data_IF_621811027975
#
_entry.id   IF_621811027975
#
_cell.length_a   1.000
_cell.length_b   1.000
_cell.length_c   1.000
_cell.angle_alpha   90.00
_cell.angle_beta   90.00
_cell.angle_gamma   90.00
#
_symmetry.space_group_name_H-M   'P 1'
#
loop_
_entity.id
_entity.type
_entity.pdbx_description
1 polymer ?
#
# COMPACT_ATOMS: atom_id res chain seq x y z
N UNK A 1 29.61 15.26 29.26
CA UNK A 1 29.69 13.73 28.83
C UNK A 1 28.02 13.67 28.70
N UNK A 2 27.51 14.45 27.75
CA UNK A 2 26.14 14.08 27.09
C UNK A 2 25.91 12.93 26.27
N UNK A 3 25.17 11.85 27.71
CA UNK A 3 24.72 10.82 27.06
C UNK A 3 23.18 10.77 25.88
N UNK A 4 23.62 10.99 24.56
CA UNK A 4 22.19 11.42 23.71
C UNK A 4 21.59 10.05 23.15
N UNK A 5 20.82 9.84 24.17
CA UNK A 5 19.92 8.91 24.19
C UNK A 5 18.84 9.02 22.83
N UNK A 6 19.76 7.76 21.86
CA UNK A 6 19.14 7.87 20.49
C UNK A 6 17.46 7.63 20.71
N UNK A 7 16.40 8.65 21.35
CA UNK A 7 15.04 8.49 20.98
C UNK A 7 14.40 8.09 20.07
N UNK A 8 14.99 6.73 19.54
CA UNK A 8 14.25 5.81 18.24
C UNK A 8 12.78 4.94 18.73
N UNK A 9 12.15 5.30 17.95
CA UNK A 9 10.81 4.34 18.50
C UNK A 9 10.91 2.75 18.33
N UNK A 10 10.16 2.36 19.47
CA UNK A 10 9.89 1.07 19.66
C UNK A 10 9.99 0.15 18.25
N UNK A 11 10.73 -1.00 18.04
CA UNK A 11 10.30 -1.85 16.92
C UNK A 11 8.87 -2.30 16.16
N UNK A 12 8.23 -2.30 18.19
CA UNK A 12 6.72 -2.48 17.48
C UNK A 12 6.31 -1.52 16.76
N UNK A 13 6.50 -0.15 16.50
CA UNK A 13 5.50 0.87 16.11
C UNK A 13 6.11 0.92 14.49
N UNK A 14 6.58 -0.15 14.16
CA UNK A 14 6.74 -0.13 12.48
C UNK A 14 5.58 -0.93 11.72
N UNK A 15 4.21 -1.25 12.60
CA UNK A 15 3.05 -1.70 12.13
C UNK A 15 2.80 -0.35 11.99
N UNK A 16 2.43 0.86 12.69
CA UNK A 16 1.46 2.01 12.69
C UNK A 16 2.08 2.66 11.24
N UNK A 17 3.50 2.15 10.83
CA UNK A 17 3.95 3.06 9.33
C UNK A 17 3.84 2.01 8.46
N UNK A 18 3.39 0.60 8.24
CA UNK A 18 2.93 -0.04 7.47
C UNK A 18 1.83 -0.14 7.16
N UNK A 19 0.23 -0.14 7.94
CA UNK A 19 -0.83 0.47 8.07
C UNK A 19 -1.07 1.77 7.77
N UNK A 20 -0.88 2.72 8.59
CA UNK A 20 -1.10 3.94 8.15
C UNK A 20 -0.33 4.62 6.82
N UNK A 21 0.91 4.14 5.96
CA UNK A 21 0.77 4.44 4.56
C UNK A 21 -0.09 3.87 3.85
N UNK A 22 -0.31 2.63 4.06
CA UNK A 22 -1.60 1.82 3.74
C UNK A 22 -2.86 2.44 3.53
N UNK A 23 -3.31 2.79 4.40
CA UNK A 23 -4.36 3.47 4.74
C UNK A 23 -4.77 5.12 4.10
N UNK A 24 -3.10 5.88 4.68
CA UNK A 24 -3.20 6.98 3.88
C UNK A 24 -2.97 7.15 1.79
N UNK A 25 -2.32 5.72 1.60
CA UNK A 25 -2.12 5.36 0.23
C UNK A 25 -3.67 5.35 -0.21
N UNK A 26 -4.45 4.50 0.28
CA UNK A 26 -5.86 3.94 0.14
C UNK A 26 -6.65 5.49 0.22
N UNK A 27 -6.68 6.76 0.56
CA UNK A 27 -7.27 7.70 0.69
C UNK A 27 -6.85 9.07 0.25
N UNK A 28 -5.13 8.68 -0.20
CA UNK A 28 -4.76 9.83 -1.46
C UNK A 28 -5.18 8.79 -2.73
N UNK A 29 -5.16 7.79 -3.08
CA UNK A 29 -5.85 7.32 -4.63
C UNK A 29 -7.60 7.65 -4.74
N UNK A 30 -8.16 7.42 -3.60
CA UNK A 30 -9.65 8.07 -3.98
C UNK A 30 -9.52 9.65 -4.38
N UNK A 31 -8.88 10.94 -3.66
CA UNK A 31 -8.50 11.81 -3.75
C UNK A 31 -7.82 11.93 -4.67
N UNK A 32 -7.50 11.23 -5.77
CA UNK A 32 -6.92 11.56 -7.01
C UNK A 32 -7.63 10.62 -8.03
N UNK A 33 -8.38 10.25 -7.92
CA UNK A 33 -9.84 9.96 -8.43
C UNK A 33 -9.77 10.43 -9.99
N UNK A 34 -8.97 10.99 -10.99
CA UNK A 34 -9.52 11.69 -12.44
C UNK A 34 -8.49 11.67 -13.29
N UNK A 35 -7.19 11.80 -12.36
CA UNK A 35 -5.92 12.02 -12.53
C UNK A 35 -5.24 11.11 -13.67
N UNK A 36 -5.60 10.11 -13.74
CA UNK A 36 -5.47 8.67 -14.39
C UNK A 36 -4.35 7.30 -13.30
N UNK A 37 -4.59 6.21 -13.90
CA UNK A 37 -4.25 5.36 -12.89
C UNK A 37 -2.86 5.36 -12.56
N UNK A 38 -2.01 5.58 -13.81
CA UNK A 38 -0.57 5.43 -13.68
C UNK A 38 -0.32 6.42 -12.57
N UNK A 39 -0.75 8.01 -12.08
CA UNK A 39 -0.35 9.16 -11.08
C UNK A 39 -1.17 8.53 -9.93
N UNK A 40 -2.35 7.73 -9.72
CA UNK A 40 -2.52 7.81 -8.27
C UNK A 40 -1.44 6.15 -7.82
N UNK A 41 -1.12 5.18 -9.25
CA UNK A 41 -0.52 4.21 -8.56
C UNK A 41 1.16 4.55 -7.90
N UNK A 42 1.46 5.76 -8.80
CA UNK A 42 2.94 6.15 -9.02
C UNK A 42 2.90 7.14 -6.81
N UNK A 43 1.79 7.34 -6.66
CA UNK A 43 1.59 8.50 -5.59
C UNK A 43 1.18 7.33 -4.59
N UNK A 44 0.82 6.39 -4.71
CA UNK A 44 0.41 5.76 -3.53
C UNK A 44 1.51 4.56 -3.39
N UNK A 45 2.32 4.18 -4.11
CA UNK A 45 3.44 3.30 -4.41
C UNK A 45 4.66 4.18 -3.26
N UNK A 46 4.74 5.58 -3.69
CA UNK A 46 5.62 6.37 -2.98
C UNK A 46 4.98 6.66 -1.38
N UNK A 47 3.80 6.53 -1.27
CA UNK A 47 3.70 6.98 0.11
C UNK A 47 3.84 6.09 1.67
N UNK A 48 3.78 4.56 0.09
CA UNK A 48 3.92 2.99 0.67
C UNK A 48 5.94 3.09 0.82
N UNK A 49 5.67 3.80 0.12
CA UNK A 49 8.02 3.92 -0.20
C UNK A 49 8.28 4.38 0.77
N UNK A 50 7.58 5.74 1.37
CA UNK A 50 8.12 6.76 2.29
C UNK A 50 7.84 6.33 3.92
N UNK A 51 6.65 5.28 3.60
CA UNK A 51 6.41 4.93 5.49
C UNK A 51 7.44 3.84 5.39
N UNK A 52 7.38 3.09 4.44
CA UNK A 52 8.83 1.81 4.63
C UNK A 52 9.60 2.77 5.04
N UNK A 53 10.66 3.39 4.72
CA UNK A 53 11.85 4.49 4.69
C UNK A 53 11.67 4.62 6.43
N UNK A 54 10.35 5.23 7.05
CA UNK A 54 10.36 6.08 8.39
C UNK A 54 10.34 4.84 8.76
N UNK A 55 9.44 3.88 8.97
CA UNK A 55 9.33 2.96 9.35
C UNK A 55 11.28 1.84 10.00
N UNK A 56 12.11 1.94 8.90
CA UNK A 56 13.25 1.36 9.58
C UNK A 56 14.79 2.62 10.25
N UNK A 57 13.90 3.80 9.59
CA UNK A 57 14.89 5.51 9.87
C UNK A 57 14.65 5.27 11.12
N UNK A 58 13.16 5.47 11.66
CA UNK A 58 12.79 6.49 12.74
C UNK A 58 12.45 5.13 14.13
N UNK A 59 12.67 4.17 13.75
CA UNK A 59 12.72 2.82 14.79
C UNK A 59 13.95 1.97 15.17
N UNK A 60 13.48 1.90 15.89
CA UNK A 60 14.80 1.03 16.15
C UNK A 60 14.78 -0.82 15.56
N UNK A 61 13.57 -0.87 14.22
CA UNK A 61 13.82 -1.96 14.05
C UNK A 61 14.76 -2.59 12.94
N UNK A 62 15.28 -3.83 12.38
CA UNK A 62 15.92 -4.07 11.19
C UNK A 62 14.74 -4.19 9.87
N UNK A 63 15.56 -4.40 9.06
CA UNK A 63 14.81 -4.16 7.94
C UNK A 63 13.91 -5.77 7.69
N UNK A 64 14.22 -6.62 8.06
CA UNK A 64 13.59 -8.08 8.45
C UNK A 64 11.67 -7.80 9.02
N UNK A 65 12.07 -7.22 10.12
CA UNK A 65 11.25 -6.36 11.17
C UNK A 65 10.12 -5.70 10.62
N UNK A 66 10.65 -4.56 9.68
CA UNK A 66 9.85 -3.56 8.68
C UNK A 66 8.96 -4.70 7.67
N UNK A 67 9.95 -5.25 6.93
CA UNK A 67 9.42 -6.08 5.85
C UNK A 67 8.22 -7.04 6.01
N UNK A 68 8.55 -7.83 7.74
CA UNK A 68 6.99 -8.79 8.57
C UNK A 68 6.06 -7.77 8.39
N UNK A 69 6.06 -6.47 8.99
CA UNK A 69 5.09 -6.00 9.26
C UNK A 69 4.22 -5.17 7.88
N UNK A 70 5.14 -4.70 6.57
CA UNK A 70 4.32 -4.88 5.52
C UNK A 70 4.08 -5.99 4.71
N UNK A 71 4.62 -6.95 5.18
CA UNK A 71 3.32 -8.18 4.15
C UNK A 71 2.54 -8.38 4.76
N UNK A 72 2.28 -8.03 6.30
CA UNK A 72 1.32 -8.65 6.65
C UNK A 72 0.33 -7.43 6.59
N UNK A 73 0.47 -6.18 6.34
CA UNK A 73 -0.08 -4.88 6.22
C UNK A 73 -0.70 -5.52 4.94
N UNK A 74 -0.12 -5.63 3.63
CA UNK A 74 -0.30 -6.14 2.12
C UNK A 74 -1.28 -7.26 2.21
N UNK A 75 -0.71 -7.76 3.15
CA UNK A 75 -1.95 -9.18 2.79
C UNK A 75 -3.50 -8.54 3.61
N UNK A 76 -3.36 -8.07 4.44
CA UNK A 76 -4.58 -7.18 5.06
C UNK A 76 -5.47 -6.53 3.73
N UNK A 77 -4.41 -5.43 2.91
CA UNK A 77 -4.75 -5.02 2.27
C UNK A 77 -5.59 -6.03 1.03
N UNK A 78 -4.71 -6.25 0.68
CA UNK A 78 -5.24 -7.71 -0.34
C UNK A 78 -6.94 -7.96 -0.41
N UNK A 79 -6.66 -8.79 1.18
CA UNK A 79 -7.80 -9.24 1.50
C UNK A 79 -8.83 -8.24 1.16
N UNK A 80 -9.02 -6.86 1.92
CA UNK A 80 -9.86 -6.19 1.44
C UNK A 80 -10.02 -5.46 0.27
N UNK A 81 -9.37 -5.45 -0.72
CA UNK A 81 -9.32 -5.14 -1.98
C UNK A 81 -10.26 -6.01 -3.18
N UNK A 82 -9.71 -7.68 -2.72
CA UNK A 82 -11.01 -8.97 -3.14
C UNK A 82 -11.89 -8.80 -2.74
N UNK A 83 -12.57 -8.32 -1.57
CA UNK A 83 -13.62 -8.20 -1.22
C UNK A 83 -14.47 -7.30 -1.56
N UNK A 84 -13.55 -6.18 -2.12
CA UNK A 84 -13.86 -4.56 -2.59
C UNK A 84 -14.38 -4.44 -3.78
N UNK A 85 -13.52 -5.25 -4.84
CA UNK A 85 -13.60 -5.52 -5.64
C UNK A 85 -15.06 -6.63 -6.53
N UNK A 86 -14.93 -7.54 -5.44
CA UNK A 86 -15.48 -8.98 -6.04
C UNK A 86 -17.15 -8.25 -5.68
N UNK A 87 -17.38 -7.30 -4.69
CA UNK A 87 -18.82 -6.92 -4.51
C UNK A 87 -18.90 -5.84 -5.50
N UNK A 88 -18.09 -4.99 -5.47
CA UNK A 88 -18.53 -3.58 -6.90
C UNK A 88 -18.69 -4.39 -8.12
N UNK A 89 -17.80 -5.39 -8.34
CA UNK A 89 -18.17 -6.22 -9.63
C UNK A 89 -19.45 -6.96 -9.84
N UNK A 90 -20.29 -7.58 -9.02
CA UNK A 90 -21.17 -8.60 -8.55
C UNK A 90 -22.11 -6.95 -8.81
N UNK A 91 -22.48 -6.19 -7.61
CA UNK A 91 -23.14 -5.43 -8.22
C UNK A 91 -23.38 -4.15 -9.18
N UNK A 92 -22.09 -4.04 -9.82
CA UNK A 92 -22.42 -3.65 -10.78
C UNK A 92 -22.90 -4.51 -12.04
N UNK A 93 -22.89 -5.71 -12.60
CA UNK A 93 -22.88 -6.85 -13.33
C UNK A 93 -24.61 -6.63 -12.82
N UNK A 94 -24.72 -7.32 -11.83
CA UNK A 94 -26.54 -7.44 -11.61
C UNK A 94 -27.17 -6.36 -11.64
N UNK A 95 -26.99 -5.10 -11.68
CA UNK A 95 -27.44 -3.67 -12.05
C UNK A 95 -27.83 -3.15 -13.45
N UNK A 96 -26.65 -3.89 -14.18
CA UNK A 96 -26.71 -3.84 -15.22
C UNK A 96 -27.36 -4.64 -16.16
N UNK A 97 -27.60 -5.64 -15.64
CA UNK A 97 -28.19 -7.10 -16.27
C UNK A 97 -29.86 -6.81 -15.74
N UNK A 98 -30.35 -5.69 -14.95
CA UNK A 98 -31.66 -5.65 -14.08
C UNK A 98 -32.20 -4.77 -15.11
N UNK A 99 -31.06 -3.58 -15.87
CA UNK A 99 -31.82 -2.39 -16.53
C UNK A 99 -31.85 -2.78 -17.56
N UNK A 100 -31.24 -3.69 -18.33
CA UNK A 100 -31.90 -4.24 -19.36
C UNK A 100 -32.72 -5.19 -19.87
N UNK A 101 -32.88 -6.30 -18.82
CA UNK A 101 -34.03 -7.31 -18.31
C UNK A 101 -34.78 -6.73 -17.99
N UNK A 102 -35.22 -5.79 -17.57
CA UNK A 102 -36.03 -5.21 -16.58
C UNK A 102 -36.36 -6.24 -15.07
N UNK A 103 -35.06 -6.35 -14.75
CA UNK A 103 -35.38 -7.51 -13.56
C UNK A 103 -35.66 -9.12 -13.71
N UNK A 104 -36.18 -9.45 -14.99
CA UNK A 104 -36.18 -10.58 -15.27
C UNK A 104 -34.83 -11.38 -15.10
N UNK A 105 -33.66 -11.35 -15.41
CA UNK A 105 -32.13 -11.65 -15.01
C UNK A 105 -30.93 -11.44 -13.94
N UNK A 106 -31.77 -11.14 -12.79
CA UNK A 106 -31.33 -10.56 -11.57
C UNK A 106 -30.31 -11.81 -10.89
N UNK A 107 -30.78 -12.88 -11.07
CA UNK A 107 -29.78 -13.98 -10.64
C UNK A 107 -29.00 -14.76 -11.80
N UNK A 108 -29.24 -14.74 -12.74
CA UNK A 108 -28.08 -14.60 -13.62
C UNK A 108 -26.46 -13.53 -14.03
N UNK A 109 -27.12 -12.56 -14.25
CA UNK A 109 -26.51 -11.28 -13.77
C UNK A 109 -25.38 -11.50 -11.88
N UNK A 110 -26.06 -11.60 -11.33
CA UNK A 110 -25.37 -11.97 -9.78
C UNK A 110 -24.59 -13.09 -9.74
N UNK A 111 -24.74 -14.33 -10.64
CA UNK A 111 -24.23 -15.16 -10.64
C UNK A 111 -22.65 -14.70 -11.65
N UNK A 112 -22.78 -14.77 -12.82
CA UNK A 112 -22.10 -13.83 -13.70
C UNK A 112 -21.04 -12.97 -12.94
N UNK A 113 -21.68 -11.57 -12.69
CA UNK A 113 -20.75 -10.75 -11.77
C UNK A 113 -20.31 -11.70 -10.70
N UNK A 114 -20.65 -12.01 -9.89
CA UNK A 114 -20.02 -12.86 -8.94
C UNK A 114 -18.78 -13.66 -9.02
N UNK A 115 -18.87 -14.18 -10.39
CA UNK A 115 -17.66 -14.98 -11.18
C UNK A 115 -16.61 -14.12 -11.47
N UNK A 116 -17.07 -12.95 -11.94
CA UNK A 116 -16.20 -12.09 -12.83
C UNK A 116 -15.84 -11.12 -11.93
N UNK A 117 -16.56 -10.77 -10.54
CA UNK A 117 -15.57 -10.10 -9.24
C UNK A 117 -15.00 -10.80 -8.85
N UNK A 118 -14.66 -12.32 -8.41
CA UNK A 118 -13.71 -12.85 -7.83
C UNK A 118 -12.31 -13.15 -8.54
N UNK A 119 -12.54 -13.13 -9.93
CA UNK A 119 -11.44 -13.43 -10.93
C UNK A 119 -10.62 -11.74 -10.79
N UNK A 120 -11.43 -10.74 -11.22
CA UNK A 120 -10.53 -9.51 -11.27
C UNK A 120 -10.39 -8.95 -9.52
N UNK A 121 -11.19 -9.45 -8.79
CA UNK A 121 -11.05 -9.40 -6.76
C UNK A 121 -9.16 -9.91 -6.83
N UNK A 122 -9.24 -11.18 -7.42
CA UNK A 122 -7.97 -12.38 -6.86
C UNK A 122 -6.81 -11.14 -8.00
N UNK A 123 -7.08 -10.22 -9.29
CA UNK A 123 -6.02 -9.94 -9.68
C UNK A 123 -5.63 -8.75 -9.43
N UNK A 124 -6.51 -8.06 -8.76
CA UNK A 124 -6.33 -6.47 -8.46
C UNK A 124 -5.92 -6.65 -7.15
N UNK A 125 -6.28 -7.55 -5.89
CA UNK A 125 -5.28 -8.00 -4.88
C UNK A 125 -4.11 -8.32 -5.19
N UNK A 126 -3.73 -9.50 -6.15
CA UNK A 126 -2.18 -9.50 -6.25
C UNK A 126 -1.55 -8.40 -6.58
N UNK A 127 -2.06 -7.52 -7.15
CA UNK A 127 -1.34 -6.24 -7.93
C UNK A 127 -0.70 -5.31 -6.58
N UNK A 128 -1.87 -5.15 -5.66
CA UNK A 128 -2.01 -4.41 -4.94
C UNK A 128 -1.08 -4.75 -3.75
N UNK A 129 -1.10 -6.24 -3.39
CA UNK A 129 -0.13 -6.78 -2.47
C UNK A 129 1.23 -6.80 -3.06
N UNK A 130 1.77 -7.37 -4.61
CA UNK A 130 2.68 -7.09 -4.39
C UNK A 130 3.64 -5.19 -4.86
N UNK A 131 2.40 -4.51 -5.33
CA UNK A 131 3.04 -3.22 -5.30
C UNK A 131 3.25 -2.41 -3.66
N UNK A 132 2.61 -2.60 -2.84
CA UNK A 132 2.71 -2.71 -1.23
C UNK A 132 4.58 -3.12 -1.01
N UNK A 133 4.31 -4.51 -1.07
CA UNK A 133 5.64 -5.00 -0.44
C UNK A 133 6.60 -4.32 -1.46
N UNK A 134 6.90 -4.54 -2.60
CA UNK A 134 7.69 -3.76 -3.35
C UNK A 134 8.45 -2.28 -2.97
N UNK A 135 7.27 -1.63 -2.67
CA UNK A 135 7.46 -0.24 -2.06
C UNK A 135 7.81 -0.21 -0.53
N UNK A 136 6.91 -0.83 -0.41
CA UNK A 136 7.61 -1.14 1.62
C UNK A 136 8.88 -1.65 1.88
N UNK A 137 9.38 -2.68 0.86
CA UNK A 137 10.58 -3.49 1.25
C UNK A 137 11.64 -2.17 0.31
N UNK A 138 11.40 -1.98 -0.67
CA UNK A 138 12.54 -0.79 -0.74
C UNK A 138 12.73 0.41 -0.42
N UNK A 139 12.01 1.21 -0.09
CA UNK A 139 11.55 2.57 1.74
C UNK A 139 12.10 1.51 3.03
N UNK A 140 12.24 0.43 3.18
CA UNK A 140 12.71 -0.08 4.78
C UNK A 140 13.92 -0.23 4.13
N UNK A 141 14.65 -0.62 2.76
CA UNK A 141 15.66 -0.64 2.68
C UNK A 141 16.79 0.32 2.36
N UNK A 142 15.63 1.38 2.09
CA UNK A 142 17.02 2.73 1.67
C UNK A 142 16.67 3.41 3.49
N UNK A 143 15.89 3.46 4.35
CA UNK A 143 15.41 3.57 5.76
C UNK A 143 16.58 2.95 6.05
N UNK A 144 16.98 1.96 6.44
CA UNK A 144 17.85 1.24 6.85
C UNK A 144 19.18 1.55 6.75
N UNK A 145 19.63 1.21 5.25
CA UNK A 145 20.70 2.31 4.59
C UNK A 145 21.40 3.81 5.32
N UNK A 146 20.24 4.92 5.16
CA UNK A 146 20.62 6.03 5.41
C UNK A 146 21.13 6.27 6.73
N UNK A 147 19.97 5.38 7.85
CA UNK A 147 20.34 5.40 9.23
C UNK A 147 21.61 4.42 9.27
N UNK A 148 22.30 3.68 8.67
CA UNK A 148 23.91 3.14 9.09
C UNK A 148 24.94 3.77 8.28
N UNK A 149 24.86 5.15 7.41
CA UNK A 149 25.50 5.84 6.69
C UNK A 149 25.47 7.42 7.05
N UNK A 150 25.31 7.86 8.42
CA UNK A 150 25.01 8.59 8.69
C UNK A 150 24.39 9.86 9.15
N UNK A 151 23.13 9.31 8.63
CA UNK A 151 21.54 9.95 8.53
C UNK A 151 21.08 10.45 7.22
N UNK A 152 20.40 11.34 6.82
CA UNK A 152 19.87 12.46 5.82
C UNK A 152 20.78 13.53 6.21
N UNK A 153 21.74 13.57 7.10
CA UNK A 153 22.88 14.77 6.62
C UNK A 153 24.04 14.24 4.91
N UNK A 154 23.97 13.14 5.12
CA UNK A 154 25.27 12.30 4.14
C UNK A 154 24.54 12.44 2.90
N UNK A 155 22.57 12.17 2.86
CA UNK A 155 22.18 11.96 1.46
C UNK A 155 21.89 13.60 1.11
N UNK A 156 21.81 14.70 2.25
CA UNK A 156 21.44 16.27 1.83
C UNK A 156 22.81 16.68 1.16
N UNK A 157 24.10 16.16 1.92
CA UNK A 157 25.18 16.27 1.47
C UNK A 157 25.73 16.23 0.08
N UNK A 158 25.33 14.57 -0.31
CA UNK A 158 25.54 14.11 -1.38
C UNK A 158 24.36 15.24 -2.69
N UNK A 159 23.39 14.95 -2.00
CA UNK A 159 22.60 15.87 -3.13
C UNK A 159 22.69 17.12 -3.17
N UNK A 160 23.65 17.85 -2.61
CA UNK A 160 24.17 19.13 -2.64
C UNK A 160 25.41 19.45 -3.71
N UNK A 161 26.24 18.02 -4.07
CA UNK A 161 27.41 17.96 -4.79
C UNK A 161 27.24 17.33 -5.67
N UNK A 162 25.56 16.90 -5.52
CA UNK A 162 25.38 16.39 -7.30
C UNK A 162 24.03 17.59 -8.16
N UNK A 163 24.48 18.78 -7.68
CA UNK A 163 24.01 20.33 -8.41
C UNK A 163 25.25 20.69 -8.56
#
# INVERSE_FOLDING_TARGET
MSTSTSTKLSRHTTWLFAFGSIATGIVASYALNGLGQKVTAAVYFAIVAIGGFLSTYMTQARVRGAVLSFLAGAAVAAIAYFFLVSHLMESATTLATDTVSGGQATAEGAKAGAAMGRTFGIFIAAIVFLETIIAGIGGAIAGGKTRGQGGLAALSALAKSAR
#
